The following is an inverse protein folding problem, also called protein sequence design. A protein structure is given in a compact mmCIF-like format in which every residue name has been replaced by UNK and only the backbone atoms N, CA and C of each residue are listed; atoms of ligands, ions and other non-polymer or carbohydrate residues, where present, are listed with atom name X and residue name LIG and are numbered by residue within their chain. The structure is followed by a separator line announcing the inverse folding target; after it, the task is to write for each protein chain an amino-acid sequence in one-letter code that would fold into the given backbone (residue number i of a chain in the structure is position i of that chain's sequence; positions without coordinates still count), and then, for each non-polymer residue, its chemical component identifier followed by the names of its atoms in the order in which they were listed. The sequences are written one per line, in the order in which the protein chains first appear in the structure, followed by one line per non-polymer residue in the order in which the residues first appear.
data_IF_097784780281
#
_entry.id   IF_097784780281
#
_cell.length_a   1.000
_cell.length_b   1.000
_cell.length_c   1.000
_cell.angle_alpha   90.00
_cell.angle_beta   90.00
_cell.angle_gamma   90.00
#
_symmetry.space_group_name_H-M   'P 1'
#
loop_
_entity.id
_entity.type
_entity.pdbx_description
1 polymer ?
#
# COMPACT_ATOMS: atom_id res chain seq x y z
N UNK A 1 -4.54 -13.25 15.78
CA UNK A 1 -4.08 -12.16 15.11
C UNK A 1 -3.99 -10.76 16.00
N UNK A 2 -2.62 -10.24 15.96
CA UNK A 2 -2.16 -8.96 16.23
C UNK A 2 -3.12 -7.98 15.56
N UNK A 3 -3.91 -7.34 16.15
CA UNK A 3 -4.31 -6.13 15.76
C UNK A 3 -3.70 -5.26 14.69
N UNK A 4 -3.42 -5.61 13.48
CA UNK A 4 -2.84 -4.71 13.06
C UNK A 4 -1.43 -5.36 11.70
N UNK A 5 -1.63 -6.91 11.88
CA UNK A 5 -0.89 -7.15 11.23
C UNK A 5 -1.60 -7.81 9.50
N UNK A 6 -0.92 -7.48 8.55
CA UNK A 6 -1.67 -7.80 7.15
C UNK A 6 -0.95 -8.84 5.57
N UNK A 7 -1.12 -9.87 5.63
CA UNK A 7 0.18 -10.49 4.12
C UNK A 7 0.25 -9.47 3.18
N UNK A 8 1.59 -9.38 2.80
CA UNK A 8 1.38 -8.32 1.68
C UNK A 8 1.22 -9.24 0.56
N UNK A 9 0.05 -8.82 -0.38
CA UNK A 9 -0.67 -9.03 -1.59
C UNK A 9 -1.29 -7.71 -2.23
N UNK A 10 -0.99 -7.48 -3.45
CA UNK A 10 -1.72 -6.29 -4.52
C UNK A 10 -3.50 -6.45 -3.92
N UNK A 11 -3.83 -7.14 -3.30
CA UNK A 11 -5.00 -6.85 -3.13
C UNK A 11 -5.19 -6.02 -1.24
N UNK A 12 -4.62 -6.86 -0.77
CA UNK A 12 -4.73 -6.16 0.72
C UNK A 12 -3.49 -4.71 0.63
N UNK A 13 -3.08 -4.45 -0.33
CA UNK A 13 -2.63 -3.12 -0.48
C UNK A 13 -4.13 -2.50 -1.22
N UNK A 14 -4.44 -2.51 -1.95
CA UNK A 14 -5.94 -1.72 -2.50
C UNK A 14 -6.49 -1.87 -1.36
N UNK A 15 -7.23 -3.02 -0.44
CA UNK A 15 -8.14 -2.68 0.43
C UNK A 15 -7.69 -1.99 1.96
N UNK A 16 -6.40 -1.68 1.88
CA UNK A 16 -5.90 -1.45 3.02
C UNK A 16 -5.67 0.56 3.25
N UNK A 17 -5.77 0.96 1.79
CA UNK A 17 -5.80 2.24 0.93
C UNK A 17 -7.13 2.56 1.30
N UNK A 18 -7.80 1.62 0.51
CA UNK A 18 -9.61 2.06 0.89
C UNK A 18 -9.93 2.00 2.24
N UNK A 19 -9.81 1.14 2.87
CA UNK A 19 -10.00 1.24 4.98
C UNK A 19 -9.78 2.43 5.11
N UNK A 20 -8.67 3.72 4.87
CA UNK A 20 -8.48 4.74 4.91
C UNK A 20 -8.60 5.41 4.32
N UNK A 21 -9.86 5.16 3.52
CA UNK A 21 -10.62 6.48 2.62
C UNK A 21 -9.33 7.33 1.46
N UNK A 22 -8.85 6.64 1.14
CA UNK A 22 -7.21 7.04 0.44
C UNK A 22 -7.82 7.13 -1.12
N UNK A 23 -7.46 8.04 -2.26
CA UNK A 23 -7.35 7.54 -3.58
C UNK A 23 -6.19 7.02 -3.94
N UNK A 24 -5.50 6.67 -5.15
CA UNK A 24 -4.26 6.51 -5.79
C UNK A 24 -3.38 7.26 -6.36
N UNK A 25 -4.20 8.30 -6.30
CA UNK A 25 -3.71 9.84 -6.05
C UNK A 25 -2.59 9.91 -5.27
N UNK A 26 -3.42 10.21 -3.86
CA UNK A 26 -3.25 11.05 -2.85
C UNK A 26 -2.22 10.03 -1.81
N UNK A 27 -2.10 8.48 -2.28
CA UNK A 27 -1.07 7.83 -1.89
C UNK A 27 0.35 8.26 -2.49
N UNK A 28 0.26 8.29 -3.93
CA UNK A 28 1.49 8.68 -4.78
C UNK A 28 1.84 9.83 -4.24
N UNK A 29 0.86 10.99 -4.27
CA UNK A 29 1.38 12.26 -3.58
C UNK A 29 1.94 12.03 -2.47
N UNK A 30 1.19 11.66 -1.50
CA UNK A 30 2.77 11.44 -0.30
C UNK A 30 3.97 10.40 -0.28
N UNK A 31 3.85 9.27 -0.95
CA UNK A 31 4.91 8.57 -1.70
C UNK A 31 5.76 9.43 -1.96
N UNK A 32 5.17 10.76 -3.26
CA UNK A 32 6.33 11.11 -4.13
C UNK A 32 6.74 10.03 -4.92
N UNK A 33 5.43 9.60 -5.47
CA UNK A 33 5.79 8.34 -6.77
C UNK A 33 4.56 8.96 -7.67
N UNK A 34 4.70 8.09 -8.88
CA UNK A 34 3.59 8.38 -9.86
C UNK A 34 1.96 7.48 -9.46
N UNK A 35 1.16 8.07 -9.80
CA UNK A 35 -0.24 7.13 -9.85
C UNK A 35 -0.27 6.13 -10.28
N UNK A 36 0.57 6.05 -11.44
CA UNK A 36 0.51 4.32 -12.26
C UNK A 36 1.55 3.76 -11.24
N UNK A 37 2.76 4.17 -10.50
CA UNK A 37 3.65 3.25 -10.18
C UNK A 37 2.52 2.48 -8.69
N UNK A 38 1.57 3.18 -7.91
CA UNK A 38 0.84 2.56 -7.06
C UNK A 38 -0.30 1.76 -7.72
N UNK A 39 -1.16 2.35 -8.79
CA UNK A 39 -1.46 1.43 -9.63
C UNK A 39 -1.09 0.15 -10.24
N UNK A 40 0.17 -0.27 -10.58
CA UNK A 40 0.99 -1.18 -10.93
C UNK A 40 0.85 -1.84 -9.66
N UNK A 41 1.23 -1.52 -8.78
CA UNK A 41 1.57 -2.43 -7.29
C UNK A 41 0.25 -2.58 -6.77
N UNK A 42 -1.20 -2.13 -6.73
CA UNK A 42 -2.32 -2.79 -6.47
C UNK A 42 -2.75 -3.75 -7.36
N UNK A 43 -2.26 -3.52 -9.05
CA UNK A 43 -2.62 -4.69 -9.85
C UNK A 43 -1.71 -5.77 -10.02
N UNK A 44 -0.78 -5.94 -8.91
CA UNK A 44 0.29 -7.17 -8.81
C UNK A 44 1.29 -6.91 -10.30
N UNK A 45 1.51 -6.17 -10.97
CA UNK A 45 2.18 -5.69 -12.55
C UNK A 45 3.76 -5.33 -11.94
N UNK A 46 3.95 -4.93 -10.45
CA UNK A 46 5.04 -4.37 -10.00
C UNK A 46 5.12 -4.74 -8.46
N UNK A 47 6.09 -5.58 -7.67
CA UNK A 47 6.25 -4.87 -6.46
C UNK A 47 6.92 -3.95 -5.73
N UNK A 48 6.19 -3.05 -4.75
CA UNK A 48 6.82 -2.20 -3.90
C UNK A 48 8.20 -2.34 -3.05
N UNK A 49 9.03 -1.90 -3.55
CA UNK A 49 10.14 -2.23 -2.34
C UNK A 49 9.64 -2.28 -1.15
N UNK A 50 10.68 -2.53 -0.17
CA UNK A 50 10.39 -2.87 1.32
C UNK A 50 10.15 -0.94 1.93
N UNK A 51 10.98 -0.66 1.42
CA UNK A 51 11.03 1.06 1.93
C UNK A 51 9.42 1.29 1.13
N UNK A 52 9.10 0.90 0.13
CA UNK A 52 7.89 2.13 -0.12
C UNK A 52 6.33 1.03 1.05
N UNK A 53 7.00 -0.18 1.05
CA UNK A 53 6.20 -1.29 1.82
C UNK A 53 5.62 -0.94 3.19
N UNK A 54 6.69 0.24 3.78
CA UNK A 54 6.57 -0.02 5.61
C UNK A 54 6.30 1.22 5.11
N UNK A 55 6.08 2.39 4.35
CA UNK A 55 5.60 3.82 4.18
C UNK A 55 4.25 3.31 4.18
N UNK A 56 3.90 3.00 2.78
CA UNK A 56 2.49 2.20 2.89
C UNK A 56 1.86 1.86 4.23
N UNK A 57 2.60 1.24 5.04
CA UNK A 57 1.80 0.64 6.18
C UNK A 57 1.71 1.51 6.99
N UNK A 58 2.73 2.64 7.23
CA UNK A 58 2.45 3.71 8.14
C UNK A 58 0.91 4.41 7.89
N UNK A 59 0.99 4.60 6.46
CA UNK A 59 0.11 5.64 5.78
C UNK A 59 -1.40 5.02 5.98
N UNK A 60 -1.37 3.22 5.54
CA UNK A 60 -2.98 2.74 5.91
C UNK A 60 -2.80 2.17 7.19
N UNK A 61 -1.96 2.64 8.06
CA UNK A 61 -2.13 2.25 9.41
C UNK A 61 -2.45 0.45 9.55
N UNK A 62 -1.13 0.09 8.86
CA UNK A 62 -1.22 -1.75 9.08
C UNK A 62 0.48 -1.84 8.72
N UNK A 63 0.51 -3.05 9.47
CA UNK A 63 1.89 -3.91 9.35
C UNK A 63 1.98 -4.68 7.96
N UNK A 64 2.48 -4.80 7.08
CA UNK A 64 2.72 -5.57 5.94
C UNK A 64 3.76 -6.72 6.45
N UNK A 65 3.49 -7.77 6.20
CA UNK A 65 4.36 -9.15 6.06
C UNK A 65 4.41 -9.90 4.99
N UNK A 66 5.68 -9.91 4.47
CA UNK A 66 5.72 -10.70 3.32
C UNK A 66 6.02 -12.44 3.70
#
# INVERSE_FOLDING_TARGET
MEPGQVLFSPQNLKAARKRVKLTQEQVAEQLGVSIDTVRSWEQGRAEPPITRLREMGRLYAVSFIV
#
